data_IF_418020802019
#
_entry.id   IF_418020802019
#
_cell.length_a   1.000
_cell.length_b   1.000
_cell.length_c   1.000
_cell.angle_alpha   90.00
_cell.angle_beta   90.00
_cell.angle_gamma   90.00
#
_symmetry.space_group_name_H-M   'P 1'
#
loop_
_entity.id
_entity.type
_entity.pdbx_description
1 polymer ?
#
# COMPACT_ATOMS: atom_id res chain seq x y z
N UNK A 1 65.37 14.10 -24.66
CA UNK A 1 64.17 14.43 -25.97
C UNK A 1 62.68 14.80 -25.48
N UNK A 2 62.10 15.78 -25.00
CA UNK A 2 60.97 16.04 -25.05
C UNK A 2 59.86 15.95 -26.25
N UNK A 3 58.98 15.33 -26.67
CA UNK A 3 58.36 14.87 -27.78
C UNK A 3 57.27 15.83 -27.34
N UNK A 4 57.10 17.10 -27.70
CA UNK A 4 56.28 17.58 -27.54
C UNK A 4 54.31 17.33 -28.33
N UNK A 5 53.55 17.46 -27.18
CA UNK A 5 52.06 16.75 -27.88
C UNK A 5 52.08 17.84 -29.40
N UNK A 6 51.64 17.32 -30.40
CA UNK A 6 51.44 17.17 -31.89
C UNK A 6 49.54 18.06 -31.68
N UNK A 7 49.76 19.21 -32.03
CA UNK A 7 48.28 20.13 -32.24
C UNK A 7 47.26 19.18 -32.55
N UNK A 8 47.32 17.77 -33.97
CA UNK A 8 46.40 16.74 -33.70
C UNK A 8 46.14 15.94 -32.40
N UNK A 9 46.87 15.13 -32.29
CA UNK A 9 46.90 14.59 -30.52
C UNK A 9 46.32 15.75 -29.50
N UNK A 10 46.66 16.69 -29.65
CA UNK A 10 45.54 17.55 -28.59
C UNK A 10 43.91 17.30 -28.79
N UNK A 11 43.97 17.74 -29.84
CA UNK A 11 42.07 17.54 -30.45
C UNK A 11 41.69 16.18 -30.20
N UNK A 12 42.40 15.52 -30.51
CA UNK A 12 41.65 14.32 -30.83
C UNK A 12 41.38 13.52 -29.40
N UNK A 13 42.43 13.98 -27.87
CA UNK A 13 42.34 13.72 -26.77
C UNK A 13 41.52 14.44 -26.17
N UNK A 14 40.93 16.03 -26.46
CA UNK A 14 39.78 17.02 -26.09
C UNK A 14 38.72 16.39 -26.70
N UNK A 15 38.25 15.88 -28.35
CA UNK A 15 37.04 15.11 -28.92
C UNK A 15 36.71 13.94 -28.12
N UNK A 16 37.75 13.23 -27.51
CA UNK A 16 37.52 12.06 -27.10
C UNK A 16 37.37 11.84 -25.54
N UNK A 17 38.00 13.17 -24.78
CA UNK A 17 37.31 13.29 -23.15
C UNK A 17 35.81 13.80 -23.30
N UNK A 18 35.36 14.59 -24.52
CA UNK A 18 34.15 15.15 -24.63
C UNK A 18 33.02 13.88 -24.22
N UNK A 19 33.26 13.07 -25.80
CA UNK A 19 32.67 11.95 -25.33
C UNK A 19 32.63 10.91 -24.62
N UNK A 20 33.25 10.96 -24.09
CA UNK A 20 33.46 10.22 -22.30
C UNK A 20 32.78 10.80 -21.72
N UNK A 21 32.64 12.40 -21.43
CA UNK A 21 32.38 12.63 -20.46
C UNK A 21 30.51 13.08 -20.32
N UNK A 22 30.11 12.66 -21.90
CA UNK A 22 28.77 12.93 -22.70
C UNK A 22 28.21 11.31 -21.77
N UNK A 23 28.85 10.77 -22.43
CA UNK A 23 28.61 9.14 -21.62
C UNK A 23 28.13 9.10 -20.13
N UNK A 24 29.32 9.47 -19.51
CA UNK A 24 29.14 9.51 -18.21
C UNK A 24 28.15 9.97 -17.59
N UNK A 25 27.95 11.21 -18.05
CA UNK A 25 26.90 12.29 -17.93
C UNK A 25 25.43 11.39 -18.15
N UNK A 26 24.84 11.08 -18.85
CA UNK A 26 24.09 10.05 -19.53
C UNK A 26 24.00 9.27 -18.19
N UNK A 27 25.01 7.73 -18.25
CA UNK A 27 25.06 6.75 -17.35
C UNK A 27 24.56 7.59 -15.57
N UNK A 28 25.42 8.49 -15.39
CA UNK A 28 24.74 8.90 -13.62
C UNK A 28 23.21 9.38 -14.18
N UNK A 29 22.98 10.17 -14.94
CA UNK A 29 21.20 10.51 -15.04
C UNK A 29 20.39 9.52 -14.78
N UNK A 30 20.68 8.30 -16.03
CA UNK A 30 19.81 6.97 -15.47
C UNK A 30 19.31 6.41 -14.37
N UNK A 31 20.86 6.85 -13.78
CA UNK A 31 21.30 5.91 -11.97
C UNK A 31 20.36 6.64 -11.44
N UNK A 32 20.52 7.45 -11.29
CA UNK A 32 20.17 8.63 -10.12
C UNK A 32 18.28 8.73 -10.83
N UNK A 33 17.74 8.56 -12.08
CA UNK A 33 16.49 8.15 -11.96
C UNK A 33 15.90 6.87 -11.56
N UNK A 34 16.90 5.74 -11.64
CA UNK A 34 16.34 4.63 -11.23
C UNK A 34 16.44 4.49 -9.81
N UNK A 35 17.66 5.08 -8.84
CA UNK A 35 17.43 5.04 -7.74
C UNK A 35 16.53 5.85 -7.03
N UNK A 36 16.05 7.28 -7.18
CA UNK A 36 14.29 7.87 -7.13
C UNK A 36 13.03 7.03 -7.20
N UNK A 37 13.46 5.98 -8.50
CA UNK A 37 11.68 5.25 -8.47
C UNK A 37 12.20 4.32 -7.20
N UNK A 38 13.03 3.65 -7.27
CA UNK A 38 13.02 2.38 -6.11
C UNK A 38 13.00 3.25 -4.97
N UNK A 39 13.65 3.91 -4.54
CA UNK A 39 13.16 4.78 -3.14
C UNK A 39 11.47 4.98 -3.11
N UNK A 40 11.49 5.67 -4.11
CA UNK A 40 10.29 6.07 -4.16
C UNK A 40 8.98 4.45 -4.33
N UNK A 41 8.98 3.36 -4.56
CA UNK A 41 8.66 2.17 -4.59
C UNK A 41 8.88 1.80 -3.22
N UNK A 42 9.86 1.70 -2.31
CA UNK A 42 10.06 1.12 -1.34
C UNK A 42 9.39 1.94 -0.25
N UNK A 43 9.00 3.46 -0.42
CA UNK A 43 8.20 4.37 0.98
C UNK A 43 6.26 4.03 0.28
N UNK A 44 6.29 3.99 -0.99
CA UNK A 44 4.85 3.33 -0.70
C UNK A 44 4.62 1.66 -0.46
N UNK A 45 5.79 0.94 -0.71
CA UNK A 45 5.35 -0.48 -0.11
C UNK A 45 5.56 -0.28 1.53
N UNK A 46 6.39 0.15 2.34
CA UNK A 46 6.56 0.49 3.52
C UNK A 46 5.01 1.26 3.94
N UNK A 47 4.34 1.79 3.30
CA UNK A 47 2.84 2.77 3.48
C UNK A 47 2.27 1.88 3.73
N UNK A 48 1.57 0.70 2.71
CA UNK A 48 1.09 -0.53 2.35
C UNK A 48 0.98 -1.71 3.01
N UNK A 49 2.26 -2.05 3.27
CA UNK A 49 2.44 -3.15 4.85
C UNK A 49 2.28 -2.60 6.24
N UNK A 50 2.46 -1.17 6.60
CA UNK A 50 1.93 -0.54 7.88
C UNK A 50 0.77 -0.63 7.59
N UNK A 51 -0.04 0.04 6.63
CA UNK A 51 -1.70 0.26 6.62
C UNK A 51 -2.59 -1.18 6.93
N UNK A 52 -1.80 -1.95 5.97
CA UNK A 52 -2.44 -3.23 6.30
C UNK A 52 -2.29 -4.05 7.45
N UNK A 53 -1.23 -3.33 7.80
CA UNK A 53 -0.77 -4.02 9.74
C UNK A 53 -1.53 -3.34 10.56
N UNK A 54 -1.95 -2.24 10.25
CA UNK A 54 -3.07 -1.08 10.98
C UNK A 54 -4.31 -2.20 11.44
N UNK A 55 -5.12 -2.61 10.15
CA UNK A 55 -6.14 -2.96 9.68
C UNK A 55 -6.23 -4.23 10.36
N UNK A 56 -5.36 -5.17 9.65
CA UNK A 56 -5.35 -6.62 10.45
C UNK A 56 -5.17 -5.88 12.09
N UNK A 57 -4.79 -5.42 12.85
CA UNK A 57 -4.96 -5.51 14.29
C UNK A 57 -5.88 -5.08 14.41
N UNK A 58 -7.08 -3.93 13.80
CA UNK A 58 -7.92 -3.49 14.18
C UNK A 58 -9.26 -4.49 13.78
N UNK A 59 -8.94 -5.53 13.34
CA UNK A 59 -9.82 -6.17 12.76
C UNK A 59 -9.84 -7.72 13.50
N UNK A 60 -8.97 -8.01 13.76
CA UNK A 60 -8.58 -9.28 15.13
C UNK A 60 -9.20 -9.14 15.94
N UNK A 61 -9.27 -7.98 16.63
CA UNK A 61 -9.64 -7.22 17.93
C UNK A 61 -11.15 -7.41 17.78
N UNK A 62 -11.63 -7.06 16.87
CA UNK A 62 -13.51 -6.84 16.56
C UNK A 62 -14.02 -8.06 16.56
N UNK A 63 -15.41 -8.15 17.03
CA UNK A 63 -16.55 -9.24 17.38
C UNK A 63 -17.42 -8.58 16.21
N UNK A 64 -17.43 -7.76 15.59
CA UNK A 64 -18.23 -7.40 14.43
C UNK A 64 -17.91 -6.78 13.51
N UNK A 65 -18.20 -7.49 12.23
CA UNK A 65 -17.62 -6.37 11.02
C UNK A 65 -18.58 -6.19 10.20
N UNK A 66 -18.68 -4.67 9.84
CA UNK A 66 -20.03 -4.84 8.63
C UNK A 66 -19.05 -3.91 7.35
N UNK A 67 -19.84 -4.06 6.05
CA UNK A 67 -19.11 -3.89 4.46
C UNK A 67 -19.94 -2.63 4.26
N UNK A 68 -19.65 -1.42 4.20
CA UNK A 68 -20.47 -1.04 3.39
C UNK A 68 -19.88 0.18 1.81
N UNK A 69 -19.88 0.05 0.69
CA UNK A 69 -19.20 0.44 -0.28
C UNK A 69 -19.32 1.85 -0.49
N UNK A 70 -18.57 2.98 -0.60
CA UNK A 70 -18.43 4.00 -1.30
C UNK A 70 -17.45 4.32 -1.99
N UNK A 71 -18.64 4.69 -3.66
CA UNK A 71 -17.59 4.82 -4.79
C UNK A 71 -16.66 3.77 -4.83
N UNK A 72 -15.79 3.97 -4.93
CA UNK A 72 -15.15 3.05 -5.26
C UNK A 72 -14.17 2.19 -4.32
N UNK A 73 -14.38 2.59 -2.95
CA UNK A 73 -13.56 2.15 -1.80
C UNK A 73 -14.98 1.24 -0.78
N UNK A 74 -14.60 0.38 -0.28
CA UNK A 74 -15.00 -0.19 0.93
C UNK A 74 -14.81 0.28 2.31
N UNK A 75 -15.82 0.49 2.38
CA UNK A 75 -16.10 1.40 4.15
C UNK A 75 -15.98 -0.03 4.80
N UNK A 76 -15.48 0.01 6.02
CA UNK A 76 -15.37 -1.14 7.41
C UNK A 76 -15.41 -0.76 8.32
N UNK A 77 -16.79 -1.14 9.09
CA UNK A 77 -17.07 -1.00 10.54
C UNK A 77 -17.02 -1.90 11.15
N UNK A 78 -16.36 -1.48 12.58
CA UNK A 78 -15.48 -2.50 13.33
C UNK A 78 -16.72 -2.09 14.64
N UNK A 79 -16.95 -3.12 15.74
CA UNK A 79 -17.33 -3.29 16.81
C UNK A 79 -16.42 -4.44 17.69
N UNK A 80 -15.74 -3.37 18.32
CA UNK A 80 -15.04 -3.66 19.60
C UNK A 80 -15.55 -3.91 20.97
N UNK A 81 -15.12 -4.92 21.91
CA UNK A 81 -15.55 -4.30 23.50
C UNK A 81 -14.36 -4.05 23.97
N UNK A 82 -14.30 -3.63 24.85
CA UNK A 82 -13.09 -3.01 25.92
C UNK A 82 -13.32 -4.11 27.37
N UNK A 83 -12.44 -3.87 28.07
CA UNK A 83 -12.50 -4.82 29.44
C UNK A 83 -14.01 -4.80 30.25
N UNK A 84 -14.31 -3.74 30.23
CA UNK A 84 -15.74 -3.64 31.01
C UNK A 84 -16.77 -4.21 30.43
N UNK A 85 -16.89 -4.66 28.74
CA UNK A 85 -17.49 -4.81 27.65
C UNK A 85 -18.61 -3.40 27.20
N UNK A 86 -18.14 -2.39 27.19
CA UNK A 86 -18.84 -1.46 26.44
C UNK A 86 -17.89 -1.46 24.81
N UNK A 87 -19.42 -1.23 24.17
CA UNK A 87 -18.65 -1.12 22.92
C UNK A 87 -18.04 -0.01 22.19
N UNK A 88 -16.84 -0.10 21.72
CA UNK A 88 -16.05 0.86 20.89
C UNK A 88 -15.96 0.73 19.24
N UNK A 89 -16.39 1.54 18.57
CA UNK A 89 -16.70 1.84 17.16
C UNK A 89 -15.73 2.17 16.37
N UNK A 90 -14.70 1.37 15.49
CA UNK A 90 -13.74 1.98 14.22
C UNK A 90 -14.48 1.98 13.01
N UNK A 91 -14.31 2.92 12.39
CA UNK A 91 -14.69 2.89 11.36
C UNK A 91 -13.43 3.32 10.47
N UNK A 92 -13.52 2.26 9.44
CA UNK A 92 -12.18 2.62 8.40
C UNK A 92 -12.89 2.47 7.27
N UNK A 93 -12.08 3.99 6.68
CA UNK A 93 -12.55 4.63 5.45
C UNK A 93 -11.40 4.88 4.26
N UNK A 94 -11.61 4.73 2.92
CA UNK A 94 -10.08 5.18 2.01
C UNK A 94 -10.80 5.91 1.03
N UNK A 95 -9.95 7.49 0.34
CA UNK A 95 -9.92 7.72 -0.30
C UNK A 95 -8.85 7.96 -1.63
N UNK A 96 -8.73 8.43 -3.13
CA UNK A 96 -7.92 8.03 -3.74
C UNK A 96 -6.55 9.14 -2.98
N UNK A 97 -7.28 9.96 -2.40
CA UNK A 97 -5.75 11.15 -2.33
C UNK A 97 -5.06 11.17 -0.61
N UNK A 98 -6.00 10.89 0.68
CA UNK A 98 -5.56 10.34 1.42
C UNK A 98 -4.97 9.40 2.18
N UNK A 99 -5.59 8.69 1.43
CA UNK A 99 -5.59 6.85 1.37
C UNK A 99 -6.42 6.21 2.62
N UNK A 100 -5.72 5.59 3.20
CA UNK A 100 -7.02 4.45 4.21
C UNK A 100 -6.91 5.76 5.30
N UNK A 101 -8.31 6.01 5.89
CA UNK A 101 -8.51 6.88 7.09
C UNK A 101 -8.53 5.69 8.27
N UNK A 102 -8.65 6.06 9.34
CA UNK A 102 -9.85 5.56 10.87
C UNK A 102 -10.00 6.59 11.55
N UNK A 103 -11.53 6.17 11.73
CA UNK A 103 -12.52 7.08 11.76
C UNK A 103 -12.34 8.24 11.76
N UNK A 104 -12.35 9.01 10.28
CA UNK A 104 -11.87 9.97 8.88
C UNK A 104 -10.74 10.58 9.30
N UNK A 105 -10.24 9.92 10.23
CA UNK A 105 -8.44 10.46 10.45
C UNK A 105 -7.44 9.72 9.96
N UNK A 106 -6.21 10.51 9.70
CA UNK A 106 -5.12 9.89 9.28
C UNK A 106 -4.25 8.68 10.53
N UNK A 107 -3.96 7.48 10.22
CA UNK A 107 -3.47 6.89 11.03
C UNK A 107 -2.02 7.57 11.83
N UNK A 108 -2.31 7.21 13.12
CA UNK A 108 -0.84 7.66 13.68
C UNK A 108 -0.88 9.12 13.90
N UNK A 109 -1.64 10.15 13.51
CA UNK A 109 -1.53 11.49 13.59
C UNK A 109 -0.48 12.08 12.59
N UNK A 110 -0.94 11.07 11.03
CA UNK A 110 -0.20 11.88 10.19
C UNK A 110 1.22 10.87 9.66
N UNK A 111 1.23 9.99 10.61
CA UNK A 111 2.80 9.05 10.57
C UNK A 111 2.77 7.97 9.42
N UNK A 112 1.23 7.88 9.49
CA UNK A 112 0.81 7.05 7.96
C UNK A 112 -0.22 7.66 7.04
N UNK A 113 0.68 8.99 6.32
CA UNK A 113 -0.06 9.59 5.48
C UNK A 113 0.40 8.82 4.26
N UNK A 114 -0.32 8.86 3.52
CA UNK A 114 0.02 8.54 1.69
C UNK A 114 1.03 9.30 1.37
N UNK A 115 2.18 8.74 0.72
CA UNK A 115 3.50 9.24 0.08
C UNK A 115 3.35 10.40 -1.02
N UNK A 116 2.14 11.10 -1.24
CA UNK A 116 1.30 11.52 -2.29
C UNK A 116 2.52 12.35 -3.85
N UNK A 117 3.93 12.56 -3.38
CA UNK A 117 4.91 12.74 -4.38
C UNK A 117 6.09 12.04 -4.26
N UNK A 118 6.21 10.58 -3.27
CA UNK A 118 7.34 10.36 -2.69
C UNK A 118 8.51 11.44 -2.11
N UNK A 119 9.60 11.01 -1.42
CA UNK A 119 10.59 11.85 -0.75
C UNK A 119 11.24 12.96 -1.83
N UNK A 120 11.42 12.93 -3.01
CA UNK A 120 11.48 13.84 -4.15
C UNK A 120 10.98 14.67 -4.55
N UNK A 121 10.35 15.44 -3.56
CA UNK A 121 8.67 16.64 -3.66
C UNK A 121 9.48 17.53 -4.78
N UNK A 122 10.71 18.03 -5.04
CA UNK A 122 11.25 19.00 -5.84
C UNK A 122 10.75 18.29 -7.60
N UNK A 123 11.03 17.32 -7.66
CA UNK A 123 10.28 16.73 -9.39
C UNK A 123 8.98 16.24 -8.91
N UNK A 124 7.97 17.26 -9.53
CA UNK A 124 6.70 17.33 -9.89
C UNK A 124 6.43 16.03 -10.70
N UNK A 125 7.18 14.89 -11.15
CA UNK A 125 7.32 13.77 -12.19
C UNK A 125 6.28 12.55 -11.38
N UNK A 126 5.71 12.47 -10.04
CA UNK A 126 5.23 11.31 -9.82
C UNK A 126 4.05 11.72 -8.93
N UNK A 127 3.09 10.94 -8.96
CA UNK A 127 1.85 11.33 -8.49
C UNK A 127 1.21 9.64 -7.80
N UNK A 128 0.96 9.84 -6.38
CA UNK A 128 0.80 8.39 -5.88
C UNK A 128 -0.76 8.62 -5.30
N UNK A 129 -1.35 7.54 -5.47
CA UNK A 129 -2.68 7.59 -5.19
C UNK A 129 -3.04 6.38 -4.94
N UNK A 130 -4.37 5.98 -4.09
CA UNK A 130 -4.86 4.89 -3.71
C UNK A 130 -5.95 4.79 -4.94
N UNK A 131 -5.80 3.61 -5.72
CA UNK A 131 -6.75 3.28 -6.65
C UNK A 131 -7.95 2.07 -5.99
N UNK A 132 -8.05 1.40 -5.19
CA UNK A 132 -8.54 0.36 -4.82
C UNK A 132 -8.28 0.24 -3.31
N UNK A 133 -9.54 -0.29 -2.56
CA UNK A 133 -9.78 -0.69 -1.37
C UNK A 133 -10.75 -1.68 -1.13
N UNK A 134 -10.59 -2.70 -0.87
CA UNK A 134 -11.40 -3.69 -0.56
C UNK A 134 -11.44 -4.79 0.46
N UNK A 135 -12.79 -4.68 0.65
CA UNK A 135 -13.02 -5.86 1.71
C UNK A 135 -14.02 -7.39 1.74
N UNK A 136 -14.12 -8.41 2.04
CA UNK A 136 -14.93 -9.43 1.76
C UNK A 136 -14.40 -10.45 2.83
N UNK A 137 -15.66 -11.47 3.21
CA UNK A 137 -15.39 -12.44 3.97
C UNK A 137 -15.18 -13.66 2.77
N UNK A 138 -15.35 -14.76 3.79
CA UNK A 138 -14.03 -15.79 2.61
C UNK A 138 -15.10 -16.50 2.07
N UNK A 139 -15.39 -16.77 1.06
CA UNK A 139 -16.67 -17.87 0.46
C UNK A 139 -15.98 -19.15 0.55
N UNK A 140 -16.68 -19.77 1.34
CA UNK A 140 -16.57 -21.48 1.40
C UNK A 140 -17.73 -22.42 1.21
N UNK A 141 -17.75 -23.02 0.20
CA UNK A 141 -18.86 -24.19 -0.22
C UNK A 141 -19.25 -25.39 0.88
N UNK A 142 -18.06 -25.48 1.82
CA UNK A 142 -18.55 -26.76 2.38
C UNK A 142 -19.15 -25.96 4.17
N UNK A 143 -20.14 -26.49 4.17
CA UNK A 143 -21.03 -26.54 5.67
C UNK A 143 -20.26 -26.60 6.90
N UNK A 144 -19.11 -27.72 7.20
CA UNK A 144 -18.29 -27.25 7.85
C UNK A 144 -17.37 -26.62 8.29
N UNK A 145 -16.99 -26.02 7.02
CA UNK A 145 -15.64 -24.86 7.47
C UNK A 145 -16.69 -23.23 7.10
N UNK A 146 -18.03 -22.90 6.84
CA UNK A 146 -18.50 -22.15 6.78
C UNK A 146 -18.42 -21.26 8.02
N UNK A 147 -18.24 -21.21 9.32
CA UNK A 147 -18.39 -20.47 10.36
C UNK A 147 -16.63 -19.70 10.44
N UNK A 148 -15.83 -20.40 9.42
CA UNK A 148 -14.24 -19.92 9.59
C UNK A 148 -14.30 -19.36 8.42
N UNK A 149 -15.32 -19.79 7.25
CA UNK A 149 -14.77 -18.76 6.42
C UNK A 149 -15.90 -17.64 7.13
N UNK A 150 -16.93 -17.16 7.28
CA UNK A 150 -17.48 -16.24 8.07
C UNK A 150 -16.48 -15.15 9.14
N UNK A 151 -15.86 -16.01 9.42
CA UNK A 151 -14.86 -15.17 10.44
C UNK A 151 -13.33 -15.26 9.72
N UNK A 152 -12.84 -15.29 8.51
CA UNK A 152 -11.96 -15.11 7.98
C UNK A 152 -12.18 -13.85 6.73
N UNK A 153 -11.95 -13.07 6.90
CA UNK A 153 -11.73 -11.52 5.70
C UNK A 153 -10.64 -11.26 4.83
N UNK A 154 -10.74 -11.15 3.81
CA UNK A 154 -9.69 -10.81 2.84
C UNK A 154 -9.94 -9.65 2.49
N UNK A 155 -8.58 -9.02 2.52
CA UNK A 155 -8.46 -7.08 2.55
C UNK A 155 -7.37 -7.24 1.03
N UNK A 156 -7.54 -6.30 0.34
CA UNK A 156 -7.17 -5.61 -0.83
C UNK A 156 -7.08 -4.05 -0.84
N UNK A 157 -5.66 -4.04 -1.10
CA UNK A 157 -4.80 -3.00 -1.00
C UNK A 157 -4.37 -2.25 -2.70
N UNK A 158 -4.94 -1.39 -3.31
CA UNK A 158 -3.75 -0.83 -4.38
C UNK A 158 -3.43 0.01 -4.84
N UNK A 159 -2.12 0.57 -4.54
CA UNK A 159 -1.50 2.08 -4.76
C UNK A 159 -0.98 1.86 -5.93
N UNK A 160 -1.39 3.12 -6.90
CA UNK A 160 -0.89 3.47 -7.89
C UNK A 160 0.02 4.40 -8.22
N UNK A 161 1.51 4.82 -8.47
CA UNK A 161 2.38 5.65 -9.09
C UNK A 161 2.46 5.56 -9.99
N UNK A 162 2.03 6.71 -10.13
CA UNK A 162 2.47 7.35 -11.75
C UNK A 162 3.44 8.22 -11.80
N UNK A 163 4.29 8.21 -12.63
CA UNK A 163 5.61 8.93 -13.07
C UNK A 163 5.37 9.47 -14.44
N UNK A 164 4.78 10.82 -14.42
CA UNK A 164 4.91 11.76 -15.28
C UNK A 164 6.24 11.77 -16.68
N UNK A 165 7.16 12.02 -16.08
CA UNK A 165 8.35 12.13 -17.22
C UNK A 165 8.98 10.76 -17.38
N UNK A 166 9.15 9.94 -17.00
CA UNK A 166 9.36 8.42 -17.24
C UNK A 166 10.51 8.59 -18.65
N UNK A 167 11.38 7.75 -18.51
CA UNK A 167 12.46 7.76 -19.99
C UNK A 167 11.28 6.85 -20.78
N UNK A 168 10.89 7.44 -21.69
CA UNK A 168 9.80 6.68 -22.53
C UNK A 168 8.70 6.83 -22.43
N UNK A 169 7.71 8.12 -21.81
CA UNK A 169 6.80 8.31 -21.40
C UNK A 169 6.12 8.59 -20.14
N UNK A 170 4.95 8.81 -19.97
CA UNK A 170 4.21 8.03 -18.93
C UNK A 170 4.46 7.23 -18.27
N UNK A 171 4.58 6.41 -17.25
CA UNK A 171 4.23 5.64 -16.71
C UNK A 171 3.80 5.00 -15.56
N UNK A 172 3.10 3.92 -14.95
CA UNK A 172 2.27 3.44 -14.58
C UNK A 172 2.28 2.66 -13.68
N UNK A 173 2.68 1.96 -12.48
CA UNK A 173 3.01 1.00 -11.33
C UNK A 173 1.87 1.06 -10.57
N UNK A 174 1.51 -0.26 -10.29
CA UNK A 174 0.00 -0.79 -9.42
C UNK A 174 0.93 -1.45 -8.51
N UNK A 175 1.01 -1.38 -7.03
CA UNK A 175 1.39 -2.08 -6.20
C UNK A 175 -0.03 -2.63 -5.48
N UNK A 176 -0.24 -4.26 -5.76
CA UNK A 176 -0.87 -4.61 -4.48
C UNK A 176 -0.33 -5.61 -3.44
N UNK A 177 -1.31 -5.03 -2.46
CA UNK A 177 -1.37 -5.78 -0.72
C UNK A 177 -2.54 -6.60 -1.22
N UNK A 178 -2.24 -7.87 -0.57
CA UNK A 178 -3.92 -9.01 -0.37
C UNK A 178 -3.75 -9.50 1.18
N UNK A 179 -4.18 -9.97 1.90
CA UNK A 179 -4.25 -9.98 2.93
C UNK A 179 -5.36 -10.43 3.87
N UNK A 180 -5.13 -11.69 4.32
CA UNK A 180 -6.50 -12.75 4.68
C UNK A 180 -6.04 -12.67 6.26
N UNK A 181 -7.35 -12.55 7.34
CA UNK A 181 -7.13 -12.27 8.62
C UNK A 181 -8.37 -13.27 8.90
N UNK A 182 -7.86 -13.89 10.14
CA UNK A 182 -8.81 -14.52 11.05
C UNK A 182 -9.32 -13.75 12.36
N UNK A 183 -10.75 -13.53 12.45
CA UNK A 183 -11.35 -12.83 13.50
C UNK A 183 -11.88 -13.93 14.42
N UNK A 184 -11.25 -14.08 16.08
CA UNK A 184 -11.13 -15.01 16.46
C UNK A 184 -12.68 -14.86 17.35
N UNK A 185 -12.61 -13.66 17.86
CA UNK A 185 -13.59 -12.96 18.06
C UNK A 185 -15.05 -13.43 17.88
N UNK A 186 -15.17 -13.25 16.35
CA UNK A 186 -16.29 -13.39 15.35
C UNK A 186 -16.69 -15.17 15.82
N UNK A 187 -15.63 -15.40 15.26
CA UNK A 187 -15.39 -17.24 15.44
C UNK A 187 -15.95 -17.75 16.42
N UNK A 188 -15.63 -16.82 17.80
CA UNK A 188 -16.06 -17.95 19.51
C UNK A 188 -17.59 -17.86 19.32
N UNK A 189 -17.64 -16.35 18.83
CA UNK A 189 -19.50 -15.94 18.98
C UNK A 189 -20.19 -16.78 18.00
N UNK A 190 -20.18 -16.77 16.81
CA UNK A 190 -20.96 -17.81 16.00
C UNK A 190 -20.95 -19.20 16.33
N UNK A 191 -19.93 -19.96 17.13
CA UNK A 191 -19.35 -21.23 17.92
C UNK A 191 -21.03 -21.09 19.19
N UNK A 192 -20.79 -19.69 19.71
CA UNK A 192 -21.95 -19.96 20.76
C UNK A 192 -23.50 -19.75 20.47
N UNK A 193 -23.88 -19.30 19.48
CA UNK A 193 -25.05 -19.03 19.03
C UNK A 193 -25.56 -20.29 18.17
N UNK A 194 -24.89 -21.00 18.16
CA UNK A 194 -25.46 -22.46 17.34
C UNK A 194 -25.12 -23.78 18.65
N UNK A 195 -24.24 -23.39 19.52
CA UNK A 195 -24.71 -24.61 20.43
C UNK A 195 -26.27 -24.36 21.44
N UNK A 196 -26.91 -22.90 21.23
CA UNK A 196 -28.17 -22.96 22.07
C UNK A 196 -29.25 -23.56 21.57
N UNK A 197 -29.06 -24.43 20.30
CA UNK A 197 -30.63 -25.38 19.58
C UNK A 197 -29.62 -27.23 20.61
N UNK A 198 -30.49 -26.97 21.69
CA UNK A 198 -30.56 -27.87 22.57
C UNK A 198 -32.11 -28.45 21.31
N UNK A 199 -31.84 -29.98 21.41
CA UNK A 199 -33.73 -30.04 20.74
C UNK A 199 -34.21 -30.24 22.60
N UNK A 200 -35.09 -30.06 22.52
CA UNK A 200 -35.90 -29.82 23.68
C UNK A 200 -36.43 -31.73 23.14
N UNK A 201 -35.67 -32.32 24.13
CA UNK A 201 -36.74 -33.82 23.97
C UNK A 201 -38.19 -33.95 24.13
#
# INVERSE_FOLDING_TARGET
>A
RQSGLTLVELMTTIVVSGIMMLGLGLSLRVMMFHYQNDSVLQDVRQYGNTVMREIMKEISLSRFIDFSPINNFERIFLTKYDEYGNPTNTTITANAIDGVLFNYKLPLNGALALPKKGRFRNNNQRNISLREFDAWESKVISTRLQRFAQSTITLRLELEVETINAPGGKQVEIIRFERKIFMPNKYISLASSTGSMRPTS
#
